data_IF_705104547764
#
_entry.id   IF_705104547764
#
_cell.length_a   1.000
_cell.length_b   1.000
_cell.length_c   1.000
_cell.angle_alpha   90.00
_cell.angle_beta   90.00
_cell.angle_gamma   90.00
#
_symmetry.space_group_name_H-M   'P 1'
#
loop_
_entity.id
_entity.type
_entity.pdbx_description
1 polymer ?
#
# COMPACT_ATOMS: atom_id res chain seq x y z
N UNK A 1 -4.60 11.76 10.63
CA UNK A 1 -4.34 10.36 10.18
C UNK A 1 -5.51 10.11 8.91
N UNK A 2 -6.55 10.68 8.39
CA UNK A 2 -7.29 10.71 7.54
C UNK A 2 -5.87 10.59 6.01
N UNK A 3 -5.68 11.96 5.92
CA UNK A 3 -4.10 11.94 4.81
C UNK A 3 -3.28 11.05 4.70
N UNK A 4 -2.82 10.53 6.15
CA UNK A 4 -2.04 9.72 5.79
C UNK A 4 -2.31 8.38 5.01
N UNK A 5 -3.31 7.72 5.78
CA UNK A 5 -4.03 7.05 5.04
C UNK A 5 -4.35 6.57 3.27
N UNK A 6 -4.55 7.90 3.41
CA UNK A 6 -4.98 8.39 1.82
C UNK A 6 -3.91 8.29 0.81
N UNK A 7 -2.59 9.23 1.68
CA UNK A 7 -1.26 8.63 0.93
C UNK A 7 -0.41 7.45 0.55
N UNK A 8 -0.80 6.24 1.83
CA UNK A 8 0.06 4.95 1.91
C UNK A 8 -1.35 4.37 0.82
N UNK A 9 -2.65 4.24 0.78
CA UNK A 9 -3.54 3.49 0.12
C UNK A 9 -2.59 3.92 -1.63
N UNK A 10 -3.08 5.21 -1.65
CA UNK A 10 -2.82 5.56 -3.14
C UNK A 10 -1.46 5.20 -3.51
N UNK A 11 -0.37 5.06 -2.66
CA UNK A 11 1.11 5.33 -2.77
C UNK A 11 0.87 3.61 -3.22
N UNK A 12 0.46 3.12 -2.45
CA UNK A 12 -0.01 1.08 -2.97
C UNK A 12 -0.44 1.25 -4.05
N UNK A 13 -1.91 2.15 -4.37
CA UNK A 13 -1.89 1.76 -6.06
C UNK A 13 -1.23 2.07 -6.87
N UNK A 14 -0.62 3.63 -6.75
CA UNK A 14 0.45 3.55 -8.11
C UNK A 14 1.55 2.69 -7.98
N UNK A 15 1.93 2.16 -6.89
CA UNK A 15 3.32 1.30 -6.83
C UNK A 15 2.52 -0.44 -7.43
N UNK A 16 1.48 -0.74 -7.46
CA UNK A 16 0.93 -1.82 -8.06
C UNK A 16 0.88 -1.89 -9.86
N UNK A 17 0.49 0.17 -9.82
CA UNK A 17 0.12 -0.64 -11.30
C UNK A 17 1.87 -0.29 -11.96
N UNK A 18 2.86 0.74 -11.64
CA UNK A 18 4.19 0.70 -11.79
C UNK A 18 4.95 -0.99 -12.03
N UNK A 19 4.05 -1.92 -10.98
CA UNK A 19 5.06 -2.60 -10.77
C UNK A 19 4.52 -3.81 -11.86
N UNK A 20 2.95 -3.79 -12.01
CA UNK A 20 2.18 -4.95 -13.31
C UNK A 20 2.82 -4.12 -14.96
N UNK A 21 3.18 -2.73 -14.86
CA UNK A 21 3.53 -2.47 -16.15
C UNK A 21 5.12 -2.99 -16.58
N UNK A 22 5.75 -2.59 -15.73
CA UNK A 22 7.29 -2.87 -15.38
C UNK A 22 7.35 -4.72 -15.53
N UNK A 23 6.87 -5.62 -15.16
CA UNK A 23 6.48 -7.13 -15.52
C UNK A 23 6.25 -7.43 -16.52
N UNK A 24 5.13 -6.54 -17.42
CA UNK A 24 5.08 -6.89 -18.66
C UNK A 24 6.04 -6.44 -19.83
N UNK A 25 7.15 -4.81 -19.62
CA UNK A 25 8.15 -5.00 -20.07
C UNK A 25 9.43 -5.82 -19.95
N UNK A 26 9.72 -6.24 -18.56
CA UNK A 26 10.65 -7.44 -18.65
C UNK A 26 10.11 -8.69 -18.97
N UNK A 27 8.97 -9.26 -19.39
CA UNK A 27 8.26 -10.13 -20.16
C UNK A 27 8.93 -10.31 -21.47
N UNK A 28 8.54 -8.73 -22.22
CA UNK A 28 8.74 -8.86 -23.34
C UNK A 28 10.05 -8.98 -24.11
N UNK A 29 11.05 -8.33 -22.94
CA UNK A 29 12.69 -8.58 -22.97
C UNK A 29 12.93 -9.84 -22.88
N UNK A 30 12.58 -11.02 -21.87
CA UNK A 30 12.93 -12.31 -21.38
C UNK A 30 12.14 -13.17 -22.85
N UNK A 31 11.96 -12.66 -23.75
CA UNK A 31 11.13 -13.35 -24.52
C UNK A 31 12.20 -13.13 -25.61
N UNK A 32 13.00 -12.14 -25.96
CA UNK A 32 13.88 -12.15 -26.70
C UNK A 32 15.28 -12.37 -26.21
N UNK A 33 15.28 -12.42 -25.17
CA UNK A 33 16.62 -12.32 -24.18
C UNK A 33 16.97 -13.77 -23.68
N UNK A 34 17.35 -14.79 -24.44
CA UNK A 34 18.12 -15.92 -23.62
C UNK A 34 19.34 -16.39 -23.94
N UNK A 35 18.91 -17.52 -22.93
CA UNK A 35 21.09 -18.30 -22.36
C UNK A 35 20.70 -18.46 -21.06
N UNK A 36 22.19 -18.45 -20.89
CA UNK A 36 22.48 -18.52 -19.32
C UNK A 36 22.24 -17.55 -18.73
N UNK A 37 22.68 -16.44 -19.18
CA UNK A 37 22.18 -14.81 -18.63
C UNK A 37 21.13 -14.36 -18.44
N UNK A 38 20.05 -14.91 -19.49
CA UNK A 38 18.38 -14.54 -19.60
C UNK A 38 17.90 -14.92 -18.37
N UNK A 39 18.20 -16.49 -18.04
CA UNK A 39 17.98 -17.53 -17.31
C UNK A 39 17.82 -16.82 -15.90
N UNK A 40 19.26 -16.39 -15.52
CA UNK A 40 20.08 -15.74 -14.38
C UNK A 40 19.35 -14.13 -14.24
N UNK A 41 18.71 -13.96 -15.07
CA UNK A 41 18.15 -12.21 -14.58
C UNK A 41 16.75 -12.92 -14.48
N UNK A 42 16.36 -13.52 -15.22
CA UNK A 42 14.44 -13.60 -14.75
C UNK A 42 14.26 -14.60 -13.78
N UNK A 43 15.32 -15.42 -12.97
CA UNK A 43 15.57 -15.77 -11.63
C UNK A 43 15.51 -15.03 -10.64
N UNK A 44 16.52 -13.59 -10.69
CA UNK A 44 16.42 -12.91 -9.97
C UNK A 44 15.59 -11.49 -9.81
N UNK A 45 14.62 -11.94 -11.21
CA UNK A 45 13.86 -10.92 -11.60
C UNK A 45 12.38 -11.20 -10.86
N UNK A 46 11.96 -12.60 -11.12
CA UNK A 46 10.93 -13.28 -10.10
C UNK A 46 11.51 -12.93 -8.53
N UNK A 47 12.01 -12.79 -7.99
CA UNK A 47 12.83 -12.72 -6.70
C UNK A 47 12.42 -11.33 -6.09
N UNK A 48 13.01 -10.21 -7.10
CA UNK A 48 12.82 -8.62 -7.06
C UNK A 48 10.87 -8.65 -6.95
N UNK A 49 10.20 -9.31 -7.87
CA UNK A 49 9.05 -8.62 -8.50
C UNK A 49 8.16 -9.01 -6.92
N UNK A 50 8.35 -10.91 -6.55
CA UNK A 50 7.66 -10.83 -5.42
C UNK A 50 7.67 -10.26 -3.98
N UNK A 51 9.23 -9.43 -3.72
CA UNK A 51 9.28 -8.39 -2.47
C UNK A 51 8.59 -7.53 -2.98
N UNK A 52 8.93 -6.99 -4.68
CA UNK A 52 7.99 -5.84 -4.59
C UNK A 52 6.56 -5.64 -4.02
N UNK A 53 5.91 -7.05 -4.29
CA UNK A 53 4.77 -7.04 -3.94
C UNK A 53 4.29 -7.30 -2.71
N UNK A 54 5.52 -7.99 -1.79
CA UNK A 54 5.20 -7.86 -0.16
C UNK A 54 5.07 -6.51 0.25
N UNK A 55 6.01 -5.14 -0.74
CA UNK A 55 5.95 -4.04 0.17
C UNK A 55 4.71 -3.32 -0.61
N UNK A 56 4.24 -3.60 -1.55
CA UNK A 56 2.72 -3.24 -1.80
C UNK A 56 2.04 -3.42 -1.08
N UNK A 57 1.55 -4.95 -1.01
CA UNK A 57 0.67 -5.51 0.45
C UNK A 57 1.03 -4.55 1.85
N UNK A 58 2.05 -4.16 2.21
CA UNK A 58 2.54 -3.48 3.22
C UNK A 58 1.88 -2.51 3.64
N UNK A 59 2.35 -1.64 2.65
CA UNK A 59 1.79 -0.40 2.52
C UNK A 59 0.00 -0.31 2.52
N UNK A 60 -0.36 -1.11 1.46
CA UNK A 60 -1.82 -0.94 1.54
C UNK A 60 -2.37 -1.73 2.91
N UNK A 61 -1.70 -2.08 4.01
CA UNK A 61 -2.16 -2.94 5.06
C UNK A 61 -2.24 -1.73 6.13
N UNK A 62 -0.98 -1.03 6.05
CA UNK A 62 -0.98 0.01 6.71
C UNK A 62 -1.84 1.18 6.65
N UNK A 63 -2.15 1.80 5.36
CA UNK A 63 -2.80 2.62 5.21
C UNK A 63 -4.28 2.07 5.41
N UNK A 64 -4.83 0.95 5.48
CA UNK A 64 -5.88 0.57 5.83
C UNK A 64 -6.14 0.91 7.71
N UNK A 65 -5.26 0.57 8.56
CA UNK A 65 -4.78 0.50 9.57
C UNK A 65 -4.99 1.48 10.31
N UNK A 66 -4.33 2.27 9.47
CA UNK A 66 -4.34 4.27 10.03
C UNK A 66 -5.58 4.77 9.81
N UNK A 67 -6.16 4.50 8.79
CA UNK A 67 -7.53 4.59 8.21
C UNK A 67 -8.43 4.77 9.42
N UNK A 68 -8.62 3.50 10.09
CA UNK A 68 -9.19 2.49 11.02
C UNK A 68 -9.41 3.28 12.48
N UNK A 69 -7.88 3.66 12.88
CA UNK A 69 -7.45 4.19 13.77
C UNK A 69 -7.39 5.57 13.51
N UNK A 70 -7.77 6.49 13.08
CA UNK A 70 -8.15 7.46 12.82
C UNK A 70 -9.32 7.40 12.76
N UNK A 71 -10.26 6.94 12.08
CA UNK A 71 -11.84 6.66 12.39
C UNK A 71 -12.10 6.46 14.13
N UNK A 72 -11.96 5.74 14.22
CA UNK A 72 -11.83 5.23 15.80
C UNK A 72 -11.72 6.37 17.07
N UNK A 73 -10.51 7.19 16.85
CA UNK A 73 -10.04 8.55 17.10
C UNK A 73 -11.60 9.30 17.30
N UNK A 74 -11.34 9.93 16.09
CA UNK A 74 -12.44 10.69 15.66
C UNK A 74 -13.97 10.42 16.34
N UNK A 75 -14.33 9.15 15.96
CA UNK A 75 -15.77 8.77 17.31
C UNK A 75 -15.71 9.21 18.34
N UNK A 76 -14.62 8.53 18.83
CA UNK A 76 -13.96 8.65 20.80
C UNK A 76 -14.11 10.45 20.58
N UNK A 77 -13.35 11.75 20.34
CA UNK A 77 -13.29 12.70 20.12
C UNK A 77 -15.13 13.15 20.41
N UNK A 78 -16.08 12.85 19.36
CA UNK A 78 -16.80 13.61 18.95
C UNK A 78 -18.10 12.97 20.28
N UNK A 79 -18.02 11.77 20.74
CA UNK A 79 -18.39 11.32 21.91
C UNK A 79 -18.23 11.80 23.34
N UNK A 80 -16.99 11.98 23.68
CA UNK A 80 -16.45 12.82 24.81
C UNK A 80 -16.67 14.24 24.63
N UNK A 81 -17.11 15.00 23.37
CA UNK A 81 -17.44 16.29 23.37
C UNK A 81 -18.85 16.84 23.46
N UNK A 82 -20.01 15.30 22.76
CA UNK A 82 -20.92 15.55 23.66
C UNK A 82 -21.48 15.26 25.07
N UNK A 83 -20.19 14.36 25.73
CA UNK A 83 -20.48 13.87 26.88
C UNK A 83 -20.49 15.43 27.59
N UNK A 84 -19.61 16.34 27.04
CA UNK A 84 -18.85 17.27 28.02
C UNK A 84 -19.59 18.53 28.27
N UNK A 85 -20.30 19.04 26.92
CA UNK A 85 -21.73 19.48 26.08
C UNK A 85 -22.87 19.28 27.08
N UNK A 86 -23.03 17.99 27.43
CA UNK A 86 -24.34 17.69 28.39
C UNK A 86 -24.31 17.99 29.72
N UNK A 87 -22.46 17.73 29.99
CA UNK A 87 -22.54 18.20 32.04
C UNK A 87 -22.71 19.75 31.66
N UNK A 88 -22.37 20.36 30.66
CA UNK A 88 -22.10 21.71 31.00
C UNK A 88 -23.44 22.63 30.50
N UNK A 89 -24.51 22.00 29.85
CA UNK A 89 -25.55 22.38 30.30
C UNK A 89 -26.56 22.12 31.58
N UNK A 90 -26.28 21.56 32.68
CA UNK A 90 -26.43 21.75 33.80
C UNK A 90 -26.20 22.18 35.20
#
# INVERSE_FOLDING_TARGET
MHGFAQALIGGADDLRTRLAELDGRVGEMLHGWRGSSGSAYASAWQLWHRGAGEVELGLSMLGRLVAQAGAGHGANEQAAGAALRDVGHV
#
